data_IF_725985267406
#
_entry.id   IF_725985267406
#
_cell.length_a   1.000
_cell.length_b   1.000
_cell.length_c   1.000
_cell.angle_alpha   90.00
_cell.angle_beta   90.00
_cell.angle_gamma   90.00
#
_symmetry.space_group_name_H-M   'P 1'
#
loop_
_entity.id
_entity.type
_entity.pdbx_description
1 polymer ?
#
# COMPACT_ATOMS: atom_id res chain seq x y z
N UNK A 1 19.62 -32.01 21.18
CA UNK A 1 18.81 -31.13 21.99
C UNK A 1 18.31 -30.02 20.40
N UNK A 2 17.27 -30.13 20.64
CA UNK A 2 16.66 -29.14 19.88
C UNK A 2 16.41 -27.82 20.28
N UNK A 3 17.30 -26.76 19.59
CA UNK A 3 17.08 -25.66 20.25
C UNK A 3 15.33 -25.19 20.42
N UNK A 4 15.08 -24.51 21.52
CA UNK A 4 13.19 -24.03 21.60
C UNK A 4 13.39 -22.99 20.63
N UNK A 5 12.65 -22.79 19.27
CA UNK A 5 12.37 -21.89 18.67
C UNK A 5 11.80 -20.69 19.77
N UNK A 6 12.39 -19.36 19.87
CA UNK A 6 11.84 -18.00 20.60
C UNK A 6 10.51 -17.77 20.67
N UNK A 7 9.61 -18.86 19.52
CA UNK A 7 8.25 -18.09 19.85
C UNK A 7 7.88 -19.64 19.30
N UNK A 8 6.93 -20.14 20.75
CA UNK A 8 5.99 -21.02 20.70
C UNK A 8 4.48 -21.41 19.68
N UNK A 9 4.46 -21.56 18.91
CA UNK A 9 3.61 -21.39 17.63
C UNK A 9 3.12 -20.32 17.22
N UNK A 10 4.18 -19.66 16.23
CA UNK A 10 3.54 -18.55 15.94
C UNK A 10 2.54 -18.87 14.43
N UNK A 11 2.20 -20.14 14.11
CA UNK A 11 1.25 -20.48 13.20
C UNK A 11 -0.48 -19.85 14.30
N UNK A 12 -0.73 -19.43 15.08
CA UNK A 12 -1.98 -19.60 16.16
C UNK A 12 -2.30 -17.98 15.48
N UNK A 13 -1.42 -17.17 14.72
CA UNK A 13 -1.53 -15.88 15.09
C UNK A 13 -1.60 -15.44 13.23
N UNK A 14 -1.17 -16.54 12.47
CA UNK A 14 -1.05 -16.74 10.66
C UNK A 14 -2.09 -17.28 10.30
N UNK A 15 -2.70 -17.72 10.90
CA UNK A 15 -4.25 -18.22 9.57
C UNK A 15 -4.17 -16.82 8.38
N UNK A 16 -4.80 -17.48 7.48
CA UNK A 16 -5.10 -16.79 6.17
C UNK A 16 -6.42 -16.00 6.31
N UNK A 17 -6.85 -15.11 5.75
CA UNK A 17 -8.02 -14.13 6.09
C UNK A 17 -8.83 -15.46 5.54
N UNK A 18 -9.81 -15.62 6.06
CA UNK A 18 -10.68 -16.47 5.69
C UNK A 18 -11.65 -15.30 4.51
N UNK A 19 -12.66 -16.40 3.33
CA UNK A 19 -13.67 -15.69 2.01
C UNK A 19 -14.24 -14.55 3.09
N UNK A 20 -14.87 -14.62 3.98
CA UNK A 20 -15.82 -13.48 4.80
C UNK A 20 -14.95 -12.44 5.44
N UNK A 21 -13.43 -12.60 6.03
CA UNK A 21 -12.61 -11.63 6.40
C UNK A 21 -11.72 -10.92 5.25
N UNK A 22 -11.72 -11.60 4.02
CA UNK A 22 -11.53 -10.87 2.92
C UNK A 22 -12.54 -9.88 2.67
N UNK A 23 -13.36 -10.20 2.23
CA UNK A 23 -14.67 -9.32 1.84
C UNK A 23 -14.99 -8.33 3.08
N UNK A 24 -15.01 -8.20 4.14
CA UNK A 24 -15.27 -7.63 5.35
C UNK A 24 -13.77 -6.78 5.27
N UNK A 25 -12.80 -6.68 5.10
CA UNK A 25 -11.23 -6.23 4.49
C UNK A 25 -11.74 -5.17 3.53
N UNK A 26 -11.96 -5.76 2.10
CA UNK A 26 -12.17 -5.20 0.90
C UNK A 26 -13.26 -4.12 1.21
N UNK A 27 -14.74 -4.33 1.56
CA UNK A 27 -15.18 -3.55 1.87
C UNK A 27 -14.92 -2.38 3.14
N UNK A 28 -14.69 -2.97 4.15
CA UNK A 28 -14.28 -1.50 5.02
C UNK A 28 -13.31 -0.82 4.40
N UNK A 29 -11.84 -1.42 3.27
CA UNK A 29 -11.20 -0.63 2.71
C UNK A 29 -11.76 0.26 1.45
N UNK A 30 -12.79 0.30 0.64
CA UNK A 30 -13.36 0.49 0.10
C UNK A 30 -14.10 1.67 0.58
N UNK A 31 -14.80 1.66 1.27
CA UNK A 31 -15.42 2.26 2.50
C UNK A 31 -15.02 3.41 3.16
N UNK A 32 -13.42 3.70 3.42
CA UNK A 32 -12.62 5.06 4.07
C UNK A 32 -12.13 5.59 2.77
N UNK A 33 -12.00 4.78 1.52
CA UNK A 33 -11.52 5.56 0.26
C UNK A 33 -12.96 6.35 -0.09
N UNK A 34 -13.67 5.54 -0.20
CA UNK A 34 -14.97 6.42 -0.26
C UNK A 34 -15.22 7.35 -0.11
N UNK A 35 -15.36 7.47 1.70
CA UNK A 35 -16.01 8.30 2.25
C UNK A 35 -13.90 9.61 2.58
N UNK A 36 -13.25 9.63 1.92
CA UNK A 36 -12.04 10.34 1.94
C UNK A 36 -11.27 10.33 3.65
N UNK A 37 -11.83 8.97 4.34
CA UNK A 37 -10.84 9.33 4.78
C UNK A 37 -9.56 8.31 5.15
N UNK A 38 -9.46 7.43 4.34
CA UNK A 38 -7.86 7.17 4.40
C UNK A 38 -7.96 6.37 2.51
N UNK A 39 -6.78 6.69 1.99
CA UNK A 39 -6.01 6.25 0.46
C UNK A 39 -4.47 5.73 0.92
N UNK A 40 -4.05 5.68 2.00
CA UNK A 40 -2.98 4.57 1.75
C UNK A 40 -2.73 4.71 3.69
N UNK A 41 -1.85 2.87 3.21
CA UNK A 41 -1.79 2.11 4.63
C UNK A 41 -0.37 1.97 4.94
N UNK A 42 0.33 2.16 6.13
CA UNK A 42 1.91 2.28 6.78
C UNK A 42 1.57 0.44 7.02
N UNK A 43 2.44 -0.08 6.48
CA UNK A 43 3.25 -1.30 6.97
C UNK A 43 2.92 -2.04 8.05
N UNK A 44 2.42 -1.37 9.10
CA UNK A 44 1.93 -2.47 10.59
C UNK A 44 0.46 -2.12 10.00
N UNK A 45 -0.34 -1.35 9.78
CA UNK A 45 -1.64 -1.29 9.39
C UNK A 45 -1.82 -2.70 8.45
N UNK A 46 -1.04 -3.15 7.39
CA UNK A 46 -0.90 -4.16 6.55
C UNK A 46 -0.89 -5.13 6.87
N UNK A 47 0.38 -5.29 8.00
CA UNK A 47 0.40 -6.63 9.07
C UNK A 47 -1.13 -6.99 9.07
N UNK A 48 -1.40 -5.98 10.20
CA UNK A 48 -2.80 -6.27 11.33
C UNK A 48 -3.61 -6.50 10.27
N UNK A 49 -3.98 -6.28 8.78
CA UNK A 49 -4.91 -6.29 8.20
C UNK A 49 -4.86 -7.49 7.58
N UNK A 50 -3.75 -8.18 7.18
CA UNK A 50 -3.49 -9.27 6.53
C UNK A 50 -2.79 -10.48 7.55
N UNK A 51 -2.96 -10.15 8.19
CA UNK A 51 -3.17 -10.69 9.63
C UNK A 51 -1.12 -11.70 8.82
N UNK A 52 -0.12 -11.13 8.61
CA UNK A 52 1.53 -11.38 8.27
C UNK A 52 2.62 -10.66 9.11
N UNK A 53 3.47 -11.34 9.34
CA UNK A 53 4.46 -10.56 9.63
C UNK A 53 5.57 -9.50 8.51
N UNK A 54 6.36 -8.68 9.29
CA UNK A 54 6.81 -8.00 8.03
C UNK A 54 7.33 -8.38 7.41
N UNK A 55 8.06 -9.38 7.78
CA UNK A 55 9.30 -10.22 6.82
C UNK A 55 8.54 -10.80 5.66
N UNK A 56 7.00 -11.30 6.21
CA UNK A 56 6.16 -12.09 5.20
C UNK A 56 5.52 -10.65 4.06
N UNK A 57 5.11 -9.74 4.72
CA UNK A 57 5.11 -8.56 4.02
C UNK A 57 5.99 -7.95 3.04
N UNK A 58 7.11 -8.04 3.45
CA UNK A 58 8.37 -7.67 2.94
C UNK A 58 8.53 -8.48 1.66
N UNK A 59 7.86 -9.76 2.05
CA UNK A 59 8.60 -10.98 0.84
C UNK A 59 7.04 -10.86 -0.46
N UNK A 60 5.92 -10.37 0.41
CA UNK A 60 4.53 -10.11 -0.65
C UNK A 60 4.84 -8.71 -1.56
N UNK A 61 5.46 -7.54 -0.67
CA UNK A 61 5.96 -6.21 -1.82
C UNK A 61 7.06 -6.64 -2.85
N UNK A 62 7.84 -7.77 -2.19
CA UNK A 62 9.07 -7.61 -3.42
C UNK A 62 8.55 -8.90 -4.77
N UNK A 63 7.54 -10.21 -3.80
CA UNK A 63 7.81 -11.61 -4.93
C UNK A 63 6.15 -11.07 -6.07
N UNK A 64 4.99 -10.23 -4.72
CA UNK A 64 3.49 -10.29 -5.70
C UNK A 64 3.59 -9.05 -6.43
N UNK A 65 5.02 -8.44 -6.11
CA UNK A 65 4.60 -6.66 -6.78
C UNK A 65 3.37 -6.12 -6.02
N UNK A 66 2.90 -5.99 -4.84
CA UNK A 66 2.37 -4.96 -3.88
C UNK A 66 3.18 -3.62 -4.06
N UNK A 67 2.62 -2.61 -5.18
CA UNK A 67 3.26 -2.06 -5.27
C UNK A 67 2.93 -0.51 -3.68
N UNK A 68 3.87 -0.02 -3.18
CA UNK A 68 4.36 0.61 -2.04
C UNK A 68 4.72 1.96 -2.88
N UNK A 69 4.55 3.15 -2.45
CA UNK A 69 4.99 4.51 -2.41
C UNK A 69 5.49 4.71 -1.26
N UNK A 70 6.86 5.45 -2.05
CA UNK A 70 7.86 6.05 -0.98
C UNK A 70 7.58 7.64 -0.41
N UNK A 71 7.80 7.99 0.57
CA UNK A 71 7.46 9.54 1.18
C UNK A 71 9.10 9.56 1.91
N UNK A 72 9.64 10.15 1.21
CA UNK A 72 11.21 10.15 1.78
C UNK A 72 12.03 9.49 2.88
N UNK A 73 12.07 7.90 2.09
CA UNK A 73 11.77 6.68 2.82
C UNK A 73 10.65 6.06 3.82
N UNK A 74 9.53 6.83 3.98
CA UNK A 74 8.62 5.70 4.45
C UNK A 74 7.78 5.23 3.31
N UNK A 75 7.52 4.28 3.29
CA UNK A 75 6.78 3.49 2.84
C UNK A 75 5.55 3.80 3.07
N UNK A 76 4.30 3.25 2.12
CA UNK A 76 2.80 3.32 1.73
C UNK A 76 2.36 2.82 0.87
N UNK A 77 1.29 1.50 1.49
CA UNK A 77 0.61 0.64 0.57
C UNK A 77 -0.96 1.59 -0.20
N UNK A 78 -0.97 1.33 -1.40
CA UNK A 78 -1.96 2.51 -1.75
C UNK A 78 -3.32 0.95 -1.11
N UNK A 79 -4.28 2.05 -1.23
CA UNK A 79 -5.57 1.07 -0.98
C UNK A 79 -6.17 0.28 -2.11
N UNK A 80 -5.58 0.72 -3.20
CA UNK A 80 -5.86 -0.02 -4.66
C UNK A 80 -5.24 -1.37 -4.53
N UNK A 81 -3.97 -1.28 -4.54
CA UNK A 81 -2.81 -2.33 -4.60
C UNK A 81 -3.48 -3.30 -3.45
N UNK A 82 -3.90 -2.93 -2.10
CA UNK A 82 -4.26 -3.80 -1.07
C UNK A 82 -5.38 -4.28 -1.41
N UNK A 83 -6.31 -3.80 -2.04
CA UNK A 83 -7.40 -4.32 -2.46
C UNK A 83 -7.30 -5.45 -3.45
N UNK A 84 -6.29 -4.76 -4.56
CA UNK A 84 -5.77 -5.98 -5.64
C UNK A 84 -5.39 -7.20 -5.15
N UNK A 85 -4.62 -6.77 -3.91
CA UNK A 85 -4.02 -8.40 -3.57
C UNK A 85 -4.82 -8.98 -2.50
N UNK A 86 -6.09 -8.49 -1.81
CA UNK A 86 -6.98 -9.53 -0.95
C UNK A 86 -7.54 -9.86 -2.07
N UNK A 87 -8.22 -9.25 -3.21
CA UNK A 87 -9.04 -9.99 -3.92
C UNK A 87 -8.60 -10.55 -4.89
N UNK A 88 -7.14 -11.09 -5.56
CA UNK A 88 -6.58 -11.93 -5.70
C UNK A 88 -6.66 -13.34 -5.03
N UNK A 89 -7.33 -14.33 -5.39
CA UNK A 89 -8.08 -15.14 -5.01
C UNK A 89 -6.96 -15.88 -4.89
N UNK A 90 -5.86 -15.74 -4.02
CA UNK A 90 -4.55 -16.93 -4.05
C UNK A 90 -5.01 -18.01 -3.53
N UNK A 91 -5.81 -18.49 -2.87
CA UNK A 91 -6.37 -19.95 -2.26
C UNK A 91 -7.11 -20.82 -3.23
N UNK A 92 -7.38 -20.17 -4.38
CA UNK A 92 -8.87 -21.32 -4.67
C UNK A 92 -8.55 -21.99 -5.70
N UNK A 93 -7.20 -21.79 -6.79
CA UNK A 93 -7.21 -22.30 -7.77
C UNK A 93 -5.06 -22.15 -8.02
N UNK A 94 -4.49 -21.94 -7.19
CA UNK A 94 -2.97 -21.45 -7.08
C UNK A 94 -2.65 -22.42 -6.61
N UNK A 95 -1.86 -23.55 -6.60
CA UNK A 95 -1.05 -24.56 -6.02
C UNK A 95 0.63 -24.33 -5.64
N UNK A 96 1.00 -23.65 -6.85
CA UNK A 96 2.31 -23.05 -6.69
C UNK A 96 2.32 -21.40 -6.60
N UNK A 97 3.72 -20.87 -5.86
CA UNK A 97 3.71 -19.22 -5.87
C UNK A 97 4.04 -18.84 -7.74
N UNK A 98 4.52 -19.46 -8.03
CA UNK A 98 4.77 -19.03 -9.93
C UNK A 98 3.35 -18.95 -10.82
N UNK A 99 2.12 -19.79 -10.24
CA UNK A 99 0.71 -19.85 -10.73
C UNK A 99 -0.13 -18.64 -10.33
N UNK A 100 0.26 -18.29 -8.61
CA UNK A 100 -0.21 -17.20 -8.11
C UNK A 100 0.39 -15.93 -8.68
N UNK A 101 1.39 -16.02 -9.13
CA UNK A 101 2.34 -14.71 -9.70
C UNK A 101 1.70 -14.32 -11.16
N UNK A 102 1.19 -15.40 -11.95
CA UNK A 102 0.59 -15.64 -13.28
C UNK A 102 -0.53 -14.82 -13.21
N UNK A 103 -1.38 -15.04 -12.19
CA UNK A 103 -2.36 -14.56 -12.11
C UNK A 103 -2.58 -13.33 -11.49
N UNK A 104 -1.72 -12.56 -10.72
CA UNK A 104 -1.48 -11.35 -10.48
C UNK A 104 -1.23 -10.75 -12.02
N UNK A 105 -0.29 -10.90 -12.88
CA UNK A 105 -0.04 -10.34 -13.41
C UNK A 105 -1.11 -10.07 -14.63
N UNK A 106 -2.06 -11.15 -14.84
CA UNK A 106 -2.68 -11.05 -15.98
C UNK A 106 -3.97 -10.01 -15.90
N UNK A 107 -4.20 -9.15 -14.35
CA UNK A 107 -5.07 -8.82 -14.17
C UNK A 107 -4.36 -7.56 -15.28
N UNK A 108 -6.06 -7.01 -15.85
CA UNK A 108 -5.29 -5.95 -17.12
C UNK A 108 -4.77 -4.47 -16.16
N UNK A 109 -4.11 -3.93 -16.57
CA UNK A 109 -3.51 -2.41 -15.86
C UNK A 109 -4.71 -1.67 -15.94
N UNK A 110 -5.75 -1.78 -14.98
CA UNK A 110 -6.55 -0.38 -14.99
C UNK A 110 -6.15 0.71 -14.64
N UNK A 111 -5.92 1.84 -15.40
CA UNK A 111 -5.64 2.86 -14.80
C UNK A 111 -6.58 3.36 -13.60
N UNK A 112 -6.21 3.21 -12.39
CA UNK A 112 -6.67 3.86 -11.50
C UNK A 112 -6.19 5.25 -10.92
N UNK A 113 -7.12 6.42 -10.35
CA UNK A 113 -6.88 6.89 -9.98
C UNK A 113 -6.21 7.11 -8.24
N UNK A 114 -5.07 7.71 -7.83
CA UNK A 114 -4.99 6.97 -6.49
C UNK A 114 -6.01 7.71 -5.37
N UNK A 115 -6.03 9.34 -6.23
CA UNK A 115 -6.70 10.07 -5.16
C UNK A 115 -7.55 10.92 -5.86
N UNK A 116 -8.97 9.42 -6.27
CA UNK A 116 -10.21 9.40 -6.70
C UNK A 116 -11.02 10.94 -6.34
N UNK A 117 -11.10 11.11 -4.93
CA UNK A 117 -12.00 11.86 -4.32
C UNK A 117 -10.92 13.29 -3.54
N UNK A 118 -9.96 13.62 -3.68
CA UNK A 118 -9.49 15.25 -3.30
C UNK A 118 -9.41 16.23 -4.33
N UNK A 119 -9.24 16.80 -3.30
CA UNK A 119 -9.59 18.46 -3.84
C UNK A 119 -8.45 19.02 -5.49
N UNK A 120 -8.66 19.55 -6.20
CA UNK A 120 -7.27 19.89 -7.14
C UNK A 120 -5.82 20.50 -6.69
N UNK A 121 -6.29 20.91 -5.81
CA UNK A 121 -5.40 22.13 -5.07
C UNK A 121 -5.28 21.90 -3.70
N UNK A 122 -4.55 21.05 -2.97
CA UNK A 122 -4.15 20.99 -1.71
C UNK A 122 -3.15 21.65 -0.53
N UNK A 123 -3.41 21.64 0.28
CA UNK A 123 -2.15 22.35 1.35
C UNK A 123 -0.97 21.49 1.46
N UNK A 124 -0.03 21.44 1.84
CA UNK A 124 1.19 20.42 2.76
C UNK A 124 0.61 19.84 3.81
N UNK A 125 -0.60 20.54 4.62
CA UNK A 125 -1.04 19.69 5.84
C UNK A 125 -2.39 18.46 5.48
N UNK A 126 -2.98 19.08 4.67
CA UNK A 126 -4.15 17.96 3.87
C UNK A 126 -3.39 17.03 2.99
N UNK A 127 -2.12 17.26 2.30
CA UNK A 127 -1.48 16.05 1.56
C UNK A 127 -0.75 15.14 2.35
N UNK A 128 -0.33 15.46 3.56
CA UNK A 128 0.12 14.88 4.75
C UNK A 128 -0.58 14.00 5.10
N UNK A 129 -2.23 14.79 5.87
CA UNK A 129 -2.71 13.92 6.18
C UNK A 129 -3.48 12.80 5.01
N UNK A 130 -3.39 13.04 4.00
CA UNK A 130 -3.98 12.36 2.63
C UNK A 130 -3.31 11.25 2.86
N UNK A 131 -1.46 11.03 2.51
CA UNK A 131 -0.86 10.43 2.39
C UNK A 131 0.00 9.58 3.77
N UNK A 132 -0.70 10.19 4.75
CA UNK A 132 -0.25 9.51 5.90
C UNK A 132 0.59 9.38 6.53
N UNK A 133 1.75 10.60 6.14
CA UNK A 133 3.06 11.20 6.56
C UNK A 133 3.04 12.57 7.46
N UNK A 134 3.90 12.89 7.93
CA UNK A 134 4.63 14.31 8.90
C UNK A 134 4.25 15.61 7.98
N UNK A 135 3.63 16.42 8.22
CA UNK A 135 3.69 17.78 7.16
C UNK A 135 5.28 17.99 7.14
N UNK A 136 5.95 18.03 8.14
CA UNK A 136 7.26 17.77 7.88
C UNK A 136 8.33 17.22 6.44
N UNK A 137 7.51 15.80 6.41
CA UNK A 137 7.75 14.89 5.37
C UNK A 137 7.17 15.93 3.99
N UNK A 138 6.07 15.93 4.03
CA UNK A 138 5.59 16.93 2.72
C UNK A 138 6.57 18.52 2.63
N UNK A 139 6.67 19.24 3.53
CA UNK A 139 7.80 20.35 3.04
C UNK A 139 8.99 20.35 2.88
N UNK A 140 9.70 19.34 3.48
CA UNK A 140 10.98 18.43 2.84
C UNK A 140 10.97 18.46 1.24
N UNK A 141 9.87 18.03 1.25
CA UNK A 141 9.64 17.10 -0.57
C UNK A 141 9.52 18.31 -1.15
N UNK A 142 8.97 19.16 -0.59
CA UNK A 142 8.76 20.29 -1.74
C UNK A 142 10.01 21.21 -1.77
N UNK A 143 10.72 21.81 -0.17
CA UNK A 143 11.84 22.18 -0.27
C UNK A 143 12.81 21.45 -1.22
N UNK A 144 12.74 20.01 -1.19
CA UNK A 144 14.04 19.46 -1.97
C UNK A 144 13.50 19.42 -3.76
N UNK A 145 12.56 20.05 -4.24
CA UNK A 145 11.94 20.18 -5.41
C UNK A 145 10.79 18.38 -5.70
N UNK A 146 10.84 17.66 -4.87
CA UNK A 146 10.21 16.85 -5.38
C UNK A 146 8.90 16.62 -5.57
N UNK A 147 8.05 17.66 -4.67
CA UNK A 147 6.36 18.11 -4.87
C UNK A 147 6.69 19.54 -5.26
N UNK A 148 6.36 19.87 -6.87
CA UNK A 148 5.85 21.16 -6.96
C UNK A 148 4.74 22.11 -6.27
N UNK A 149 4.54 22.96 -6.36
CA UNK A 149 3.78 23.82 -5.58
C UNK A 149 3.88 25.34 -6.65
N UNK A 150 2.31 25.88 -6.85
CA UNK A 150 1.81 27.27 -6.98
C UNK A 150 2.33 28.10 -6.35
N UNK A 151 2.31 29.30 -7.22
CA UNK A 151 2.71 30.56 -6.22
C UNK A 151 2.07 31.02 -5.12
N UNK A 152 1.09 30.05 -4.71
CA UNK A 152 0.36 30.47 -3.55
C UNK A 152 0.57 29.34 -2.18
N UNK A 153 1.46 28.11 -3.05
CA UNK A 153 2.03 27.21 -2.25
C UNK A 153 1.13 26.11 -1.94
N UNK A 154 -0.24 25.63 -2.49
CA UNK A 154 -1.02 25.24 -2.80
C UNK A 154 -0.15 23.95 -3.99
N UNK A 155 -0.29 22.40 -3.66
CA UNK A 155 -0.01 21.37 -4.51
C UNK A 155 -1.26 20.76 -5.00
N UNK A 156 -0.72 20.77 -6.66
CA UNK A 156 -1.72 20.03 -7.66
C UNK A 156 -1.89 18.71 -7.41
N UNK A 157 -3.34 18.16 -7.17
CA UNK A 157 -3.65 16.49 -7.48
C UNK A 157 -2.86 15.39 -8.37
N UNK A 158 -2.53 16.60 -9.91
CA UNK A 158 -1.77 15.97 -11.03
C UNK A 158 -0.30 15.95 -10.09
N UNK A 159 0.05 16.58 -9.75
CA UNK A 159 1.72 16.59 -9.26
C UNK A 159 1.69 15.29 -8.48
N UNK A 160 0.92 15.63 -7.15
CA UNK A 160 1.21 14.21 -6.33
C UNK A 160 1.12 12.82 -6.82
N UNK A 161 -0.59 12.79 -7.89
CA UNK A 161 -0.40 11.57 -8.01
C UNK A 161 0.55 11.42 -9.46
N UNK A 162 0.97 12.26 -9.96
CA UNK A 162 2.66 11.92 -10.71
C UNK A 162 3.77 11.46 -10.18
N UNK A 163 4.27 12.16 -8.74
CA UNK A 163 4.77 11.84 -8.04
C UNK A 163 4.18 10.25 -7.30
N UNK A 164 3.74 9.98 -6.82
CA UNK A 164 3.14 8.56 -6.48
C UNK A 164 3.37 7.56 -7.44
N UNK A 165 2.57 7.94 -8.44
CA UNK A 165 3.37 6.95 -10.14
C UNK A 165 4.51 6.89 -10.40
N UNK A 166 5.39 7.53 -10.27
CA UNK A 166 6.77 7.59 -10.47
C UNK A 166 7.99 6.77 -9.46
N UNK A 167 7.52 7.22 -7.93
CA UNK A 167 7.98 6.94 -6.76
C UNK A 167 7.11 5.25 -6.39
N UNK A 168 5.73 4.77 -7.18
CA UNK A 168 6.14 3.83 -6.61
C UNK A 168 7.25 2.38 -6.85
N UNK A 169 7.11 1.36 -5.64
CA UNK A 169 8.08 0.37 -6.10
C UNK A 169 7.74 -0.31 -6.64
N UNK A 170 8.21 -0.58 -8.22
CA UNK A 170 7.61 -1.84 -9.16
C UNK A 170 8.51 -2.76 -8.74
N UNK A 171 10.11 -2.50 -8.41
CA UNK A 171 11.26 -3.05 -8.68
C UNK A 171 12.07 -2.83 -7.67
N UNK A 172 11.83 -3.26 -6.00
CA UNK A 172 12.87 -2.89 -5.05
C UNK A 172 14.39 -4.03 -5.10
N UNK A 173 15.59 -3.86 -5.36
CA UNK A 173 16.57 -4.51 -5.49
C UNK A 173 16.48 -4.85 -4.36
N UNK A 174 16.66 -6.59 -4.21
CA UNK A 174 17.46 -7.21 -2.83
C UNK A 174 18.59 -6.49 -2.17
N UNK A 175 18.08 -6.19 -0.86
CA UNK A 175 19.50 -5.30 -0.22
C UNK A 175 19.79 -6.78 1.11
#
# INVERSE_FOLDING_TARGET
MQQPELFENLRQYRTPLTKSERDNAVAEITRKMRLKVKYFYSIKEVCAILHCSRDELQTILNYYRLDAILFLSVYRISWYDLIGYILCDLDEKHETPEEILDAYFALPEIEIDPLPNCPVIMTAAEVADICYVSAQTINRMIANGDLPVNCDGGIRRSDLRKYIRTHALVDIPLL
#
